data_IF_247051437076
#
_entry.id   IF_247051437076
#
_cell.length_a   1.000
_cell.length_b   1.000
_cell.length_c   1.000
_cell.angle_alpha   90.00
_cell.angle_beta   90.00
_cell.angle_gamma   90.00
#
_symmetry.space_group_name_H-M   'P 1'
#
loop_
_entity.id
_entity.type
_entity.pdbx_description
1 polymer ?
#
# COMPACT_ATOMS: atom_id res chain seq x y z
N UNK A 1 15.23 -13.78 7.68
CA UNK A 1 14.19 -14.03 6.63
C UNK A 1 14.94 -13.92 5.75
N UNK A 2 13.79 -14.50 4.58
CA UNK A 2 14.74 -14.34 2.75
C UNK A 2 13.35 -13.43 2.53
N UNK A 3 12.99 -12.04 2.27
CA UNK A 3 11.83 -11.42 1.23
C UNK A 3 11.25 -12.44 0.25
N UNK A 4 10.56 -12.58 0.45
CA UNK A 4 9.62 -13.19 -0.66
C UNK A 4 9.22 -12.34 -1.98
N UNK A 5 9.56 -11.19 -2.01
CA UNK A 5 9.79 -10.05 -3.35
C UNK A 5 11.34 -9.87 -4.29
N UNK A 6 12.29 -9.59 -3.04
CA UNK A 6 13.59 -9.56 -3.72
C UNK A 6 14.50 -10.51 -2.93
N UNK A 7 13.81 -11.65 -2.43
CA UNK A 7 14.91 -12.68 -2.19
C UNK A 7 15.89 -12.50 -1.12
N UNK A 8 15.89 -11.23 -0.87
CA UNK A 8 17.01 -10.18 -0.01
C UNK A 8 17.09 -11.04 1.38
N UNK A 9 18.40 -11.01 2.47
CA UNK A 9 18.09 -11.77 3.60
C UNK A 9 18.26 -10.30 4.57
N UNK A 10 17.14 -10.56 5.56
CA UNK A 10 16.92 -9.77 6.81
C UNK A 10 16.70 -10.34 7.67
N UNK A 11 18.14 -9.91 8.78
CA UNK A 11 18.43 -9.95 10.39
C UNK A 11 17.20 -9.03 11.23
N UNK A 12 16.26 -9.64 11.45
CA UNK A 12 14.74 -8.27 12.30
C UNK A 12 14.96 -9.70 13.83
N UNK A 13 14.43 -8.57 15.12
CA UNK A 13 14.84 -9.55 16.00
C UNK A 13 13.24 -9.95 15.87
N UNK A 14 12.02 -9.63 15.16
CA UNK A 14 10.48 -10.11 15.80
C UNK A 14 10.28 -11.49 14.37
N UNK A 15 9.65 -12.63 15.08
CA UNK A 15 9.36 -13.48 14.01
C UNK A 15 8.23 -13.34 13.30
N UNK A 16 8.49 -13.75 12.07
CA UNK A 16 7.27 -13.42 11.19
C UNK A 16 7.13 -15.44 10.33
N UNK A 17 6.16 -14.98 10.04
CA UNK A 17 5.89 -16.48 8.88
C UNK A 17 7.00 -15.98 7.79
N UNK A 18 7.87 -16.78 7.62
CA UNK A 18 8.89 -17.37 6.12
C UNK A 18 7.99 -17.21 5.21
N UNK A 19 6.82 -17.49 5.32
CA UNK A 19 6.02 -17.78 3.67
C UNK A 19 5.09 -16.60 3.72
N UNK A 20 5.58 -15.68 4.26
CA UNK A 20 4.54 -14.51 4.12
C UNK A 20 4.96 -12.82 4.15
N UNK A 21 6.88 -13.02 4.39
CA UNK A 21 7.64 -11.71 5.05
C UNK A 21 7.94 -11.34 3.49
N UNK A 22 7.86 -10.05 4.04
CA UNK A 22 7.90 -9.22 2.84
C UNK A 22 8.94 -7.51 3.71
N UNK A 23 10.05 -7.60 3.36
CA UNK A 23 10.96 -6.45 3.72
C UNK A 23 10.24 -5.17 3.55
N UNK A 24 10.80 -4.10 4.75
CA UNK A 24 10.69 -2.91 4.43
C UNK A 24 10.89 -2.30 2.82
N UNK A 25 11.73 -2.28 2.30
CA UNK A 25 11.76 -1.70 1.20
C UNK A 25 10.96 -2.20 0.11
N UNK A 26 10.53 -3.44 -0.11
CA UNK A 26 9.74 -4.29 -0.93
C UNK A 26 8.29 -3.33 -0.52
N UNK A 27 7.84 -3.49 0.92
CA UNK A 27 7.11 -2.88 1.26
C UNK A 27 6.27 -1.17 0.95
N UNK A 28 7.87 -0.81 1.09
CA UNK A 28 7.81 1.01 1.08
C UNK A 28 7.31 1.12 -0.74
N UNK A 29 7.99 0.34 -1.42
CA UNK A 29 7.63 0.21 -3.28
C UNK A 29 6.56 -0.05 -3.30
N UNK A 30 6.15 -0.99 -2.75
CA UNK A 30 4.36 -1.93 -2.92
C UNK A 30 3.42 -0.45 -2.33
N UNK A 31 3.06 -0.18 -1.29
CA UNK A 31 2.80 1.01 -0.33
C UNK A 31 1.80 2.04 -1.13
N UNK A 32 1.83 2.64 -1.97
CA UNK A 32 1.16 3.35 -2.76
C UNK A 32 1.22 3.08 -4.59
N UNK A 33 0.61 2.66 -4.77
CA UNK A 33 0.34 2.53 -6.57
C UNK A 33 -0.47 3.36 -7.26
N UNK A 34 -0.65 4.83 -6.79
CA UNK A 34 -0.78 5.80 -7.38
C UNK A 34 0.38 7.00 -7.61
N UNK A 35 1.44 6.81 -6.37
CA UNK A 35 2.64 7.57 -6.06
C UNK A 35 3.90 6.35 -6.43
N UNK A 36 4.25 5.91 -7.06
CA UNK A 36 4.94 4.46 -7.60
C UNK A 36 6.65 5.50 -7.30
N UNK A 37 7.54 4.95 -6.54
CA UNK A 37 8.84 4.54 -6.58
C UNK A 37 9.18 4.25 -8.06
N UNK A 38 10.43 5.40 -8.28
CA UNK A 38 10.78 5.29 -9.28
C UNK A 38 12.30 4.49 -9.61
N UNK A 39 12.10 3.85 -10.84
CA UNK A 39 13.34 2.94 -11.10
C UNK A 39 14.39 3.34 -12.23
N UNK A 40 15.55 3.15 -12.44
CA UNK A 40 16.21 2.59 -10.75
C UNK A 40 16.65 3.51 -9.99
N UNK A 41 16.74 2.91 -8.61
CA UNK A 41 17.47 3.91 -7.70
C UNK A 41 16.20 4.77 -7.26
N UNK A 42 15.10 4.14 -6.97
CA UNK A 42 14.15 5.55 -6.53
C UNK A 42 14.19 5.65 -4.72
N UNK A 43 14.31 3.76 -4.20
CA UNK A 43 14.73 4.45 -2.24
C UNK A 43 16.07 5.10 -2.30
N UNK A 44 16.16 6.56 -1.95
CA UNK A 44 16.84 7.40 -1.78
C UNK A 44 17.83 7.15 -0.53
N UNK A 45 17.02 6.72 0.41
CA UNK A 45 17.19 6.53 1.80
C UNK A 45 16.50 5.27 2.45
N UNK A 46 17.19 4.02 3.10
CA UNK A 46 16.43 2.89 3.97
C UNK A 46 16.79 3.03 5.15
N UNK A 47 16.50 3.25 6.36
CA UNK A 47 17.18 3.15 7.89
C UNK A 47 15.92 2.25 8.17
N UNK A 48 16.66 0.97 9.54
CA UNK A 48 15.55 0.67 10.80
C UNK A 48 15.70 2.17 11.74
N UNK A 49 14.26 2.32 12.30
CA UNK A 49 14.32 3.53 12.83
C UNK A 49 13.81 2.98 14.46
N UNK A 50 15.04 2.28 15.09
CA UNK A 50 15.20 1.92 16.45
C UNK A 50 15.53 3.24 18.16
N UNK A 51 15.95 4.31 17.48
CA UNK A 51 16.57 5.49 18.40
C UNK A 51 15.08 6.78 18.27
N UNK A 52 15.41 7.47 18.99
CA UNK A 52 14.44 8.73 18.88
C UNK A 52 15.16 9.44 18.09
N UNK A 53 16.52 9.51 17.54
CA UNK A 53 16.68 10.40 16.40
C UNK A 53 17.68 9.63 15.44
N UNK A 54 17.64 9.89 14.08
CA UNK A 54 18.74 9.47 13.05
C UNK A 54 19.27 10.54 12.17
N UNK A 55 20.25 10.67 12.03
CA UNK A 55 21.24 11.74 10.98
C UNK A 55 22.04 11.69 10.14
N UNK A 56 21.57 11.75 8.96
CA UNK A 56 21.85 11.44 7.58
C UNK A 56 22.38 12.75 6.38
N UNK A 57 22.73 12.50 5.86
CA UNK A 57 23.27 13.54 4.56
C UNK A 57 22.96 12.76 3.12
N UNK A 58 21.93 13.59 2.74
CA UNK A 58 21.54 13.08 1.23
C UNK A 58 21.80 13.57 -0.34
N UNK A 59 22.12 13.16 -0.92
CA UNK A 59 22.88 13.90 -1.99
C UNK A 59 21.65 13.74 -2.93
N UNK A 60 21.42 15.29 -3.48
CA UNK A 60 20.46 15.11 -4.86
C UNK A 60 21.02 16.06 -5.90
N UNK A 61 21.70 15.69 -6.50
CA UNK A 61 22.31 16.56 -7.68
C UNK A 61 21.18 16.89 -8.68
N UNK A 62 20.02 15.57 -9.07
CA UNK A 62 19.16 15.74 -10.02
C UNK A 62 17.96 16.47 -9.25
N UNK A 63 17.52 17.22 -8.20
CA UNK A 63 16.76 17.28 -7.65
C UNK A 63 15.62 18.52 -8.88
N UNK A 64 16.71 19.70 -9.32
CA UNK A 64 15.38 20.14 -10.47
C UNK A 64 15.37 19.54 -11.54
N UNK A 65 15.84 18.37 -11.87
CA UNK A 65 15.24 17.76 -13.09
C UNK A 65 14.17 16.93 -12.72
N UNK A 66 13.72 16.21 -11.23
CA UNK A 66 12.85 15.36 -10.64
C UNK A 66 11.70 16.78 -10.67
N UNK A 67 11.75 17.69 -9.97
CA UNK A 67 11.04 18.71 -10.02
C UNK A 67 10.28 19.09 -12.12
N UNK A 68 10.81 19.24 -12.54
CA UNK A 68 10.59 19.10 -13.91
C UNK A 68 9.64 18.22 -14.69
N UNK A 69 9.95 16.53 -14.23
CA UNK A 69 9.36 15.43 -14.53
C UNK A 69 8.54 15.52 -13.48
N UNK A 70 7.91 16.08 -12.73
CA UNK A 70 6.74 15.83 -11.46
C UNK A 70 6.73 15.09 -10.67
N UNK A 71 8.51 14.78 -10.61
CA UNK A 71 8.84 13.99 -9.09
C UNK A 71 8.72 14.01 -7.92
N UNK A 72 8.76 13.57 -6.78
CA UNK A 72 8.53 14.12 -5.73
C UNK A 72 9.78 13.31 -4.89
N UNK A 73 10.26 13.84 -3.54
CA UNK A 73 11.17 12.95 -2.66
C UNK A 73 10.19 13.06 -1.65
N UNK A 74 9.86 11.68 -1.12
CA UNK A 74 8.75 11.56 -0.05
C UNK A 74 9.23 10.68 0.89
N UNK A 75 8.74 11.24 1.78
CA UNK A 75 9.15 10.47 3.22
C UNK A 75 7.91 9.11 3.37
N UNK A 76 8.53 8.11 3.71
CA UNK A 76 7.00 7.00 4.45
C UNK A 76 7.67 6.11 5.59
N UNK A 77 7.20 6.04 6.16
CA UNK A 77 7.35 5.17 8.18
C UNK A 77 6.45 4.18 7.41
N UNK A 78 6.88 3.15 8.30
CA UNK A 78 5.98 1.66 8.87
C UNK A 78 6.84 0.95 10.07
N UNK A 79 5.85 0.37 10.39
CA UNK A 79 6.39 -0.50 11.90
C UNK A 79 6.80 -1.83 11.07
N UNK A 80 8.10 -2.34 11.73
CA UNK A 80 8.93 -3.52 11.61
C UNK A 80 7.94 -4.35 11.45
N UNK A 81 7.44 -4.48 12.84
CA UNK A 81 6.36 -5.65 13.36
C UNK A 81 5.43 -6.15 13.00
N UNK A 82 4.84 -5.43 11.95
CA UNK A 82 3.66 -5.71 11.23
C UNK A 82 4.23 -6.22 10.06
N UNK A 83 3.34 -6.88 9.10
CA UNK A 83 3.45 -7.37 7.86
C UNK A 83 2.41 -6.61 7.07
N UNK A 84 1.20 -5.94 7.85
CA UNK A 84 0.65 -5.30 7.03
C UNK A 84 0.88 -3.99 5.87
N UNK A 85 0.76 -3.58 4.71
CA UNK A 85 1.21 -2.35 3.44
C UNK A 85 0.55 -0.86 4.30
N UNK A 86 0.81 -0.82 5.11
CA UNK A 86 0.76 0.30 6.27
C UNK A 86 1.26 1.67 6.12
N UNK A 87 1.11 2.50 5.84
CA UNK A 87 2.31 3.89 6.50
C UNK A 87 1.39 4.03 7.56
N UNK A 88 2.97 4.20 8.32
CA UNK A 88 2.30 4.60 10.03
C UNK A 88 3.28 5.66 10.67
N UNK A 89 3.37 6.42 11.10
CA UNK A 89 3.91 7.47 11.96
C UNK A 89 4.14 6.81 13.35
N UNK A 90 5.72 7.53 13.76
CA UNK A 90 5.77 7.14 15.47
C UNK A 90 4.50 8.31 15.99
N UNK A 91 4.09 8.52 17.46
CA UNK A 91 3.55 8.67 18.22
C UNK A 91 3.74 11.03 17.57
N UNK A 92 4.73 10.89 17.61
CA UNK A 92 5.08 11.78 17.16
C UNK A 92 6.66 12.05 16.34
N UNK A 93 6.94 13.49 15.05
CA UNK A 93 7.61 12.82 13.89
C UNK A 93 8.05 14.54 14.11
N UNK A 94 9.58 15.28 13.65
CA UNK A 94 9.86 16.57 13.43
C UNK A 94 11.33 15.88 12.41
N UNK A 95 11.59 16.73 11.22
CA UNK A 95 11.90 16.16 10.07
C UNK A 95 12.96 17.84 9.84
N UNK A 96 14.32 17.85 9.69
CA UNK A 96 15.01 18.66 9.70
C UNK A 96 15.82 18.87 8.53
N UNK A 97 16.10 19.94 7.71
CA UNK A 97 16.78 19.73 6.52
C UNK A 97 17.87 21.07 6.17
N UNK A 98 18.79 20.54 6.90
CA UNK A 98 20.14 22.34 6.50
C UNK A 98 19.49 22.57 7.60
N UNK A 99 19.31 22.61 8.48
CA UNK A 99 19.73 23.05 9.86
C UNK A 99 17.48 23.61 10.11
N UNK A 100 17.01 23.53 9.43
CA UNK A 100 15.29 24.14 9.05
C UNK A 100 14.58 23.22 9.42
N UNK A 101 13.28 23.13 10.58
CA UNK A 101 11.96 22.14 10.08
C UNK A 101 11.31 22.06 9.13
N UNK A 102 10.63 20.95 8.17
CA UNK A 102 10.48 20.76 7.11
C UNK A 102 9.35 20.31 6.77
N UNK A 103 9.05 18.98 8.25
CA UNK A 103 8.00 18.61 8.12
C UNK A 103 7.36 18.06 10.04
N UNK A 104 6.53 18.39 10.47
CA UNK A 104 6.35 18.18 11.72
C UNK A 104 5.15 17.00 11.71
N UNK A 105 4.82 16.14 12.29
CA UNK A 105 3.95 14.86 12.84
C UNK A 105 3.04 15.22 14.18
N UNK A 106 2.37 15.87 14.67
CA UNK A 106 1.86 15.93 16.02
C UNK A 106 0.81 14.69 16.61
N UNK A 107 1.19 14.23 17.58
CA UNK A 107 0.31 13.19 18.10
C UNK A 107 -1.38 12.99 17.94
N UNK A 108 -2.12 11.63 17.73
CA UNK A 108 -3.16 11.82 17.26
C UNK A 108 -3.86 12.58 18.55
N UNK A 109 -5.57 13.49 18.16
CA UNK A 109 -6.47 13.97 19.12
C UNK A 109 -6.84 12.92 19.71
N UNK A 110 -7.19 12.96 21.22
CA UNK A 110 -7.64 12.07 22.18
C UNK A 110 -8.95 11.79 21.76
N UNK A 111 -9.09 10.09 21.57
CA UNK A 111 -10.14 9.28 21.44
C UNK A 111 -9.56 8.94 19.65
N UNK A 112 -9.23 9.71 19.34
CA UNK A 112 -8.84 9.28 17.98
C UNK A 112 -7.59 8.89 16.82
N UNK A 113 -8.17 8.05 16.14
CA UNK A 113 -6.57 7.27 15.10
C UNK A 113 -6.17 8.23 14.43
N UNK A 114 -5.04 8.49 14.16
CA UNK A 114 -4.80 9.70 13.22
C UNK A 114 -4.92 8.77 12.18
N UNK A 115 -4.69 9.67 10.82
CA UNK A 115 -4.82 9.18 9.44
C UNK A 115 -3.73 9.37 9.11
N UNK A 116 -2.52 8.58 9.03
CA UNK A 116 -1.18 8.44 8.53
C UNK A 116 -1.06 8.03 6.89
N UNK A 117 -0.57 9.21 6.38
CA UNK A 117 -0.36 9.23 5.12
C UNK A 117 1.26 9.57 4.98
N UNK A 118 1.92 9.17 3.85
CA UNK A 118 2.93 9.52 3.29
C UNK A 118 3.11 11.50 3.14
N UNK A 119 4.45 11.68 3.34
CA UNK A 119 4.65 12.96 3.11
C UNK A 119 5.28 13.56 2.15
N UNK A 120 5.28 14.43 1.06
CA UNK A 120 6.12 15.30 0.34
C UNK A 120 7.42 15.58 0.95
N UNK A 121 8.45 16.12 0.92
CA UNK A 121 9.10 16.70 1.50
C UNK A 121 10.13 17.50 0.41
N UNK A 122 10.19 17.42 -0.92
CA UNK A 122 10.80 18.25 -2.37
C UNK A 122 10.90 19.63 -1.78
N UNK A 123 9.85 20.25 -1.28
CA UNK A 123 9.94 21.95 -0.87
C UNK A 123 10.80 21.89 0.14
N UNK A 124 11.70 21.05 1.29
CA UNK A 124 12.28 21.72 2.36
C UNK A 124 13.70 21.00 1.67
N UNK A 125 13.78 20.75 0.27
CA UNK A 125 15.15 20.29 0.54
C UNK A 125 15.92 21.31 -0.93
N UNK A 126 17.64 21.17 -1.02
CA UNK A 126 17.86 22.03 -2.08
C UNK A 126 19.01 20.58 -2.81
N UNK A 127 19.61 21.86 -4.23
CA UNK A 127 20.12 20.79 -4.92
C UNK A 127 21.48 20.43 -4.66
N UNK A 128 22.23 19.14 -4.31
CA UNK A 128 23.21 18.50 -3.86
C UNK A 128 23.12 18.19 -2.60
N UNK A 129 24.01 18.30 -1.75
CA UNK A 129 24.03 17.35 -0.51
C UNK A 129 23.30 18.40 0.70
N UNK A 130 22.61 17.45 1.04
CA UNK A 130 21.27 17.89 2.08
C UNK A 130 21.26 17.47 3.31
N UNK A 131 21.96 18.21 4.96
CA UNK A 131 21.78 17.42 5.99
C UNK A 131 20.67 17.28 6.58
N UNK A 132 20.14 16.10 6.60
CA UNK A 132 18.93 15.74 7.26
C UNK A 132 18.80 15.05 9.04
N UNK A 133 18.16 15.58 9.78
CA UNK A 133 17.92 15.15 10.82
C UNK A 133 16.50 14.75 11.18
N UNK A 134 16.51 13.24 11.52
CA UNK A 134 14.81 13.07 11.75
C UNK A 134 14.68 13.16 13.48
N UNK A 135 13.57 13.22 14.09
CA UNK A 135 13.32 13.01 15.11
C UNK A 135 11.87 12.94 16.00
N UNK A 136 11.76 11.70 16.39
CA UNK A 136 10.41 10.87 17.01
C UNK A 136 10.50 10.59 17.81
N UNK A 137 9.62 10.80 18.77
CA UNK A 137 8.74 9.70 19.92
C UNK A 137 8.10 8.66 19.64
N UNK A 138 8.23 7.04 19.79
CA UNK A 138 7.64 6.42 19.26
C UNK A 138 6.15 6.15 20.53
N UNK A 139 6.43 6.62 21.68
CA UNK A 139 5.97 6.18 22.73
C UNK A 139 6.16 4.47 22.90
N UNK A 140 7.19 3.73 23.01
CA UNK A 140 7.18 2.42 23.10
C UNK A 140 6.83 1.60 22.09
N UNK A 141 6.25 1.66 20.95
CA UNK A 141 5.57 1.14 20.02
C UNK A 141 5.88 0.30 18.98
N UNK A 142 7.23 -0.07 19.19
CA UNK A 142 8.42 -1.00 18.77
C UNK A 142 8.92 0.25 17.52
N UNK A 143 9.58 -0.66 16.77
CA UNK A 143 10.59 -0.27 15.92
C UNK A 143 9.51 0.10 14.63
N UNK A 144 10.51 1.15 13.73
CA UNK A 144 9.88 0.94 12.66
C UNK A 144 11.08 1.07 11.72
N UNK A 145 10.24 1.27 10.47
CA UNK A 145 11.48 1.84 9.40
C UNK A 145 10.80 2.96 8.65
N UNK A 146 12.21 3.73 8.33
CA UNK A 146 11.62 4.97 7.33
C UNK A 146 12.20 4.80 6.31
N UNK A 147 11.85 5.22 4.64
CA UNK A 147 12.32 5.85 3.85
C UNK A 147 11.95 6.84 2.80
N UNK A 148 13.58 7.27 2.40
CA UNK A 148 13.03 8.83 1.45
C UNK A 148 13.27 7.82 0.38
N UNK A 149 12.02 8.40 -0.50
CA UNK A 149 11.93 8.05 -1.95
C UNK A 149 11.61 8.87 -3.15
N UNK A 150 11.98 8.62 -4.03
CA UNK A 150 11.71 9.30 -5.25
C UNK A 150 10.77 8.77 -5.90
N UNK A 151 9.39 9.67 -6.06
CA UNK A 151 8.36 9.02 -6.30
C UNK A 151 7.58 9.51 -7.56
N UNK A 152 6.65 8.92 -8.14
CA UNK A 152 6.02 9.71 -9.43
C UNK A 152 4.86 9.60 -9.43
N UNK A 153 3.90 10.32 -9.59
CA UNK A 153 2.06 10.18 -9.86
C UNK A 153 1.93 9.12 -10.99
N UNK A 154 1.07 8.04 -10.61
CA UNK A 154 0.12 7.33 -11.80
C UNK A 154 -0.99 7.86 -12.13
N UNK A 155 -1.24 7.73 -13.42
CA UNK A 155 -2.42 8.51 -13.45
C UNK A 155 -3.63 6.82 -13.71
N UNK A 156 -4.70 6.71 -13.34
CA UNK A 156 -5.44 5.74 -13.60
C UNK A 156 -5.90 4.83 -15.12
N UNK A 157 -5.18 5.59 -15.87
CA UNK A 157 -5.14 4.03 -17.19
C UNK A 157 -3.91 3.39 -17.34
N UNK A 158 -2.85 4.17 -16.91
CA UNK A 158 -1.26 3.64 -16.59
C UNK A 158 -1.72 2.63 -15.55
N UNK A 159 -2.20 2.96 -14.58
CA UNK A 159 -2.33 1.57 -13.08
C UNK A 159 -3.50 0.64 -13.74
N UNK A 160 -4.50 1.05 -14.79
CA UNK A 160 -5.38 -0.06 -15.36
C UNK A 160 -4.62 -1.05 -16.07
N UNK A 161 -3.85 -0.67 -16.56
CA UNK A 161 -2.83 -1.11 -17.44
C UNK A 161 -2.08 -2.60 -17.15
N UNK A 162 -1.78 -2.34 -15.63
CA UNK A 162 -1.08 -3.04 -15.12
C UNK A 162 -1.55 -4.26 -14.26
N UNK A 163 -3.20 -4.37 -14.65
CA UNK A 163 -4.01 -5.27 -13.96
C UNK A 163 -3.97 -6.58 -14.82
N UNK A 164 -4.08 -7.24 -14.21
CA UNK A 164 -3.53 -9.09 -14.26
C UNK A 164 -5.19 -9.14 -15.52
N UNK A 165 -4.90 -9.73 -16.71
CA UNK A 165 -6.50 -9.78 -17.67
C UNK A 165 -6.18 -11.63 -17.01
N UNK A 166 -7.71 -12.09 -17.66
CA UNK A 166 -8.14 -13.57 -17.24
C UNK A 166 -8.47 -13.68 -18.74
N UNK A 167 -8.15 -15.00 -19.12
CA UNK A 167 -8.95 -16.01 -20.43
C UNK A 167 -10.44 -16.40 -19.41
N UNK A 168 -11.39 -17.17 -20.50
CA UNK A 168 -13.09 -17.62 -20.54
C UNK A 168 -12.59 -18.96 -19.63
N UNK A 169 -11.34 -19.74 -19.65
CA UNK A 169 -10.79 -21.38 -18.61
C UNK A 169 -10.56 -20.39 -17.33
N UNK A 170 -9.91 -19.59 -17.07
CA UNK A 170 -9.40 -19.28 -16.11
C UNK A 170 -10.39 -19.02 -15.12
N UNK A 171 -10.99 -18.13 -16.04
CA UNK A 171 -12.40 -17.11 -15.00
C UNK A 171 -13.30 -18.42 -14.71
N UNK A 172 -13.71 -19.33 -15.43
CA UNK A 172 -14.68 -20.58 -15.59
C UNK A 172 -14.15 -21.34 -14.30
N UNK A 173 -13.04 -21.52 -14.58
CA UNK A 173 -12.58 -22.94 -13.35
C UNK A 173 -12.32 -21.84 -12.19
N UNK A 174 -12.01 -20.52 -11.61
CA UNK A 174 -12.22 -19.67 -10.58
C UNK A 174 -13.92 -19.64 -9.93
N UNK A 175 -15.13 -19.69 -10.70
CA UNK A 175 -15.87 -19.50 -10.52
C UNK A 175 -16.47 -20.92 -10.32
N UNK A 176 -16.29 -22.15 -10.98
CA UNK A 176 -16.77 -23.27 -10.41
C UNK A 176 -16.20 -23.88 -9.06
N UNK A 177 -14.81 -23.16 -8.90
CA UNK A 177 -13.77 -23.35 -7.64
C UNK A 177 -14.36 -22.75 -6.48
N UNK A 178 -14.99 -21.62 -6.39
CA UNK A 178 -15.64 -20.98 -5.45
C UNK A 178 -17.36 -21.78 -5.51
N UNK A 179 -17.93 -21.47 -6.08
CA UNK A 179 -19.83 -22.60 -6.65
C UNK A 179 -19.11 -23.57 -5.38
N UNK A 180 -18.42 -24.34 -5.67
CA UNK A 180 -18.04 -25.66 -5.15
C UNK A 180 -17.86 -25.51 -3.39
N UNK A 181 -16.95 -24.45 -3.43
CA UNK A 181 -17.22 -24.12 -1.87
C UNK A 181 -17.86 -23.29 -0.71
N UNK A 182 -18.96 -22.88 -1.41
CA UNK A 182 -20.42 -22.50 -0.70
C UNK A 182 -20.97 -23.81 0.27
N UNK A 183 -21.40 -23.72 0.85
CA UNK A 183 -22.04 -24.57 1.56
C UNK A 183 -23.72 -24.57 1.04
N UNK A 184 -23.46 -25.82 0.75
CA UNK A 184 -24.85 -26.27 0.49
C UNK A 184 -25.76 -26.23 0.97
N UNK A 185 -26.66 -24.79 1.23
CA UNK A 185 -27.72 -24.79 1.85
C UNK A 185 -28.64 -25.83 1.82
N UNK A 186 -28.81 -27.04 2.84
CA UNK A 186 -29.69 -27.93 3.09
C UNK A 186 -30.21 -28.58 1.75
N UNK A 187 -29.42 -29.89 2.10
CA UNK A 187 -30.07 -30.99 1.95
C UNK A 187 -29.31 -32.61 1.84
N UNK A 188 -30.03 -32.97 2.74
CA UNK A 188 -29.94 -34.06 3.36
C UNK A 188 -31.02 -34.72 2.88
N UNK A 189 -31.05 -35.51 2.13
CA UNK A 189 -32.40 -35.81 1.27
C UNK A 189 -32.07 -36.12 -0.38
N UNK A 190 -32.49 -37.29 -1.36
CA UNK A 190 -32.39 -37.66 -2.48
C UNK A 190 -33.66 -37.01 -2.88
N UNK A 191 -32.96 -35.68 -3.48
CA UNK A 191 -33.67 -35.13 -4.29
C UNK A 191 -32.82 -34.36 -4.82
N UNK A 192 -31.66 -34.06 -5.80
CA UNK A 192 -30.76 -33.06 -6.35
C UNK A 192 -31.72 -31.74 -6.76
N UNK A 193 -32.55 -30.75 -5.75
CA UNK A 193 -32.57 -29.81 -6.13
C UNK A 193 -31.70 -28.50 -5.77
N UNK A 194 -31.29 -27.92 -7.14
CA UNK A 194 -30.32 -27.20 -7.15
C UNK A 194 -31.05 -25.60 -6.39
N UNK A 195 -31.54 -25.24 -4.90
CA UNK A 195 -32.19 -24.35 -4.82
C UNK A 195 -31.31 -23.28 -4.50
N UNK A 196 -29.99 -23.03 -4.59
CA UNK A 196 -29.11 -21.61 -4.76
C UNK A 196 -29.25 -21.48 -6.34
N UNK A 197 -30.76 -20.30 -6.08
CA UNK A 197 -30.24 -19.21 -7.35
C UNK A 197 -29.13 -18.05 -7.09
N UNK A 198 -27.82 -18.70 -7.39
CA UNK A 198 -26.54 -17.94 -7.33
C UNK A 198 -26.77 -17.04 -8.10
N UNK A 199 -28.21 -15.57 -7.86
CA UNK A 199 -27.74 -14.89 -9.03
C UNK A 199 -26.79 -13.78 -9.18
N UNK A 200 -25.92 -13.90 -9.82
CA UNK A 200 -25.37 -12.71 -9.94
C UNK A 200 -25.91 -11.43 -10.20
N UNK A 201 -25.12 -10.11 -9.94
CA UNK A 201 -25.76 -9.13 -10.18
C UNK A 201 -24.74 -8.18 -11.22
N UNK A 202 -25.05 -8.33 -12.23
CA UNK A 202 -23.98 -7.27 -13.45
C UNK A 202 -24.06 -6.01 -13.21
N UNK A 203 -24.17 -5.32 -12.26
CA UNK A 203 -23.96 -4.09 -11.37
C UNK A 203 -23.06 -3.84 -10.79
N UNK A 204 -22.14 -2.81 -10.87
CA UNK A 204 -20.98 -2.48 -10.08
C UNK A 204 -21.42 -2.14 -8.40
N UNK A 205 -21.07 -2.81 -7.31
CA UNK A 205 -21.55 -2.47 -6.12
C UNK A 205 -20.98 -1.07 -5.40
N UNK A 206 -19.99 -0.25 -6.29
CA UNK A 206 -19.77 1.14 -5.94
C UNK A 206 -20.36 2.41 -7.11
N UNK A 207 -20.51 2.04 -7.93
CA UNK A 207 -21.28 3.03 -8.87
C UNK A 207 -23.11 2.56 -9.13
N UNK A 208 -23.19 1.17 -8.77
CA UNK A 208 -24.72 0.89 -9.24
C UNK A 208 -24.84 0.54 -10.71
N UNK A 209 -23.88 0.94 -11.81
CA UNK A 209 -23.70 0.87 -13.12
C UNK A 209 -23.32 -0.52 -13.61
N UNK A 210 -23.87 -0.61 -14.84
CA UNK A 210 -23.66 -2.27 -15.50
C UNK A 210 -21.99 -2.42 -15.75
N UNK A 211 -21.19 -3.13 -15.17
CA UNK A 211 -20.48 -3.52 -14.90
C UNK A 211 -19.78 -3.62 -16.33
N UNK A 212 -18.43 -2.68 -16.97
CA UNK A 212 -17.49 -2.75 -18.32
C UNK A 212 -16.63 -3.87 -18.04
N UNK A 213 -15.46 -3.78 -17.07
CA UNK A 213 -14.40 -4.48 -16.54
C UNK A 213 -14.74 -5.00 -15.56
N UNK A 214 -15.07 -6.28 -15.51
CA UNK A 214 -15.16 -7.18 -13.95
C UNK A 214 -13.88 -7.49 -13.45
N UNK A 215 -13.34 -7.05 -12.25
CA UNK A 215 -12.50 -7.67 -11.34
C UNK A 215 -13.03 -7.82 -9.83
N UNK A 216 -12.10 -8.33 -9.55
CA UNK A 216 -12.08 -9.23 -8.07
C UNK A 216 -10.45 -9.55 -7.34
N UNK A 217 -10.49 -9.12 -6.21
CA UNK A 217 -9.04 -9.78 -5.92
C UNK A 217 -8.77 -11.58 -5.55
N UNK A 218 -7.35 -11.79 -5.82
CA UNK A 218 -7.34 -13.18 -6.19
C UNK A 218 -7.51 -13.78 -5.17
N UNK A 219 -7.41 -13.31 -4.28
CA UNK A 219 -7.82 -13.85 -3.13
C UNK A 219 -9.34 -13.66 -2.28
N UNK A 220 -10.00 -13.12 -3.34
CA UNK A 220 -11.85 -13.04 -3.14
C UNK A 220 -12.42 -14.03 -2.98
N UNK A 221 -13.42 -14.53 -2.12
CA UNK A 221 -13.95 -15.85 -1.78
C UNK A 221 -15.64 -16.01 -2.38
N UNK A 222 -15.77 -14.57 -2.74
CA UNK A 222 -16.76 -14.37 -3.32
C UNK A 222 -17.42 -14.26 -4.94
N UNK A 223 -18.55 -14.62 -5.17
CA UNK A 223 -18.79 -14.58 -6.88
C UNK A 223 -19.17 -12.76 -7.34
N UNK A 224 -19.35 -12.38 -6.66
CA UNK A 224 -19.94 -10.70 -7.20
C UNK A 224 -18.60 -10.33 -7.32
N UNK A 225 -18.59 -9.64 -8.53
CA UNK A 225 -17.15 -8.65 -9.28
C UNK A 225 -17.75 -6.89 -9.11
N UNK A 226 -16.79 -6.48 -9.55
CA UNK A 226 -16.94 -4.78 -9.17
C UNK A 226 -16.16 -4.35 -10.34
N UNK A 227 -16.58 -3.21 -11.30
CA UNK A 227 -16.11 -2.66 -12.00
C UNK A 227 -14.94 -1.88 -11.89
N UNK A 228 -13.70 -2.30 -12.58
CA UNK A 228 -12.15 -1.53 -12.39
C UNK A 228 -12.07 0.04 -12.26
N UNK A 229 -12.68 0.20 -12.92
CA UNK A 229 -12.35 2.10 -13.48
C UNK A 229 -13.23 2.39 -11.83
N UNK A 230 -14.44 2.00 -11.50
CA UNK A 230 -14.80 2.35 -10.43
C UNK A 230 -13.92 2.43 -8.99
N UNK A 231 -13.61 1.31 -9.07
CA UNK A 231 -12.05 1.11 -8.09
C UNK A 231 -11.82 1.91 -8.07
N UNK A 232 -10.61 1.69 -9.01
CA UNK A 232 -9.37 3.24 -8.78
C UNK A 232 -10.01 4.28 -8.71
N UNK A 233 -11.03 5.11 -8.89
CA UNK A 233 -11.25 5.80 -9.06
C UNK A 233 -11.84 6.26 -7.55
N UNK A 234 -12.15 5.39 -6.73
CA UNK A 234 -12.62 5.33 -5.13
C UNK A 234 -11.04 5.49 -4.86
N UNK A 235 -10.34 4.22 -4.88
CA UNK A 235 -8.91 4.53 -4.18
C UNK A 235 -8.65 5.64 -4.27
N UNK A 236 -8.48 6.41 -5.38
CA UNK A 236 -7.99 7.46 -5.66
C UNK A 236 -8.28 8.41 -4.64
N UNK A 237 -9.79 8.71 -4.54
CA UNK A 237 -10.70 9.50 -3.88
C UNK A 237 -10.15 9.37 -2.34
N UNK A 238 -10.25 8.34 -1.60
CA UNK A 238 -10.16 8.03 -0.35
C UNK A 238 -8.76 8.59 0.20
N UNK A 239 -9.57 9.31 1.08
CA UNK A 239 -8.55 10.14 2.31
C UNK A 239 -7.66 9.03 2.90
N UNK A 240 -8.82 7.92 3.24
CA UNK A 240 -7.89 7.23 4.72
C UNK A 240 -6.98 6.46 3.59
N UNK A 241 -5.44 6.56 3.69
CA UNK A 241 -4.54 5.95 2.96
C UNK A 241 -4.61 4.25 3.30
N UNK A 242 -4.89 4.16 4.65
CA UNK A 242 -4.43 2.83 4.86
C UNK A 242 -5.41 1.81 5.00
N UNK A 243 -6.64 2.28 3.99
CA UNK A 243 -8.27 1.67 3.49
C UNK A 243 -7.88 1.62 2.26
N UNK A 244 -6.99 2.21 1.54
CA UNK A 244 -7.00 1.66 0.02
C UNK A 244 -6.66 0.48 -0.40
N UNK A 245 -7.34 0.21 -1.11
CA UNK A 245 -6.83 -1.30 -1.76
C UNK A 245 -7.28 -2.07 -1.63
N UNK A 246 -8.90 -1.86 -0.22
CA UNK A 246 -8.93 -3.28 0.14
C UNK A 246 -10.25 -3.53 -0.58
N UNK A 247 -10.89 -5.11 -1.05
CA UNK A 247 -11.70 -5.66 -1.59
C UNK A 247 -13.54 -4.72 -0.86
N UNK A 248 -13.82 -3.78 -1.90
CA UNK A 248 -15.19 -3.48 -0.92
C UNK A 248 -16.48 -4.30 -0.62
N UNK A 249 -16.28 -5.86 -1.40
CA UNK A 249 -17.24 -6.93 -0.81
C UNK A 249 -16.81 -7.92 0.51
N UNK A 250 -15.61 -7.98 0.56
CA UNK A 250 -14.83 -8.74 1.76
C UNK A 250 -13.84 -8.42 2.62
N UNK A 251 -13.32 -7.26 3.23
CA UNK A 251 -12.42 -6.22 3.49
C UNK A 251 -12.86 -7.00 4.81
#
# INVERSE_FOLDING_TARGET
>A
LRCLRCAGAFDLAYSFDPRAFTCPSCRFELMDPLNVVVEPKGVLKLALFTQSQLDFSLDLPELRQWRRDSHEVELRMLRIDSTKLHHTWPLTLKLFANGHEILTVSPPEEGHKRRDVPQGISAGLKIGINSLSVRADTDGAGDFALAILRTRAVGLPELASTVGRCDEPEASARVRGLLARQPADGAAGEDVVCLSSDTLRLLCPLTMDRVEDPVRGRRCEHLQCFGLQAYMASNKQMRAFNNRWQCPLCS
#
